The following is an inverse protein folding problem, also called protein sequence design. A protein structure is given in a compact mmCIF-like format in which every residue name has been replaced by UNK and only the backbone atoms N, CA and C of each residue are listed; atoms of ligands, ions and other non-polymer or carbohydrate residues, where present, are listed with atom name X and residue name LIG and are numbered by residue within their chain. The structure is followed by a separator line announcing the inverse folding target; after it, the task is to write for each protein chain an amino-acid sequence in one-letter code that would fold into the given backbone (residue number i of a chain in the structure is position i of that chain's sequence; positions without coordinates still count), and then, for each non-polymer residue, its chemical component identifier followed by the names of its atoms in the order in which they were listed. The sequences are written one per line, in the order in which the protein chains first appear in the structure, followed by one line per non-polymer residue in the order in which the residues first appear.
data_IF_470540997343
#
_entry.id   IF_470540997343
#
_cell.length_a   1.000
_cell.length_b   1.000
_cell.length_c   1.000
_cell.angle_alpha   90.00
_cell.angle_beta   90.00
_cell.angle_gamma   90.00
#
_symmetry.space_group_name_H-M   'P 1'
#
loop_
_entity.id
_entity.type
_entity.pdbx_description
1 polymer ?
#
# COMPACT_ATOMS: atom_id res chain seq x y z
N UNK A 1 8.14 -15.95 -11.94
CA UNK A 1 6.76 -15.21 -11.86
C UNK A 1 7.02 -14.49 -10.74
N UNK A 2 6.23 -13.32 -10.68
CA UNK A 2 5.89 -12.45 -8.75
C UNK A 2 4.87 -13.01 -8.50
N UNK A 3 4.87 -13.65 -6.93
CA UNK A 3 3.52 -14.42 -6.76
C UNK A 3 2.83 -12.69 -6.14
N UNK A 4 2.96 -11.68 -6.16
CA UNK A 4 2.25 -10.22 -6.19
C UNK A 4 2.91 -9.41 -7.41
N UNK A 5 1.70 -9.22 -8.17
CA UNK A 5 2.58 -8.52 -9.61
C UNK A 5 2.50 -6.67 -9.03
N UNK A 6 1.41 -6.30 -8.37
CA UNK A 6 1.33 -4.84 -8.38
C UNK A 6 1.69 -4.25 -7.33
N UNK A 7 2.73 -3.30 -7.19
CA UNK A 7 3.05 -2.20 -6.11
C UNK A 7 1.68 -1.15 -5.81
N UNK A 8 1.72 -1.29 -4.83
CA UNK A 8 0.62 -0.06 -4.39
C UNK A 8 1.37 0.80 -3.34
N UNK A 9 1.46 1.70 -3.58
CA UNK A 9 2.10 2.80 -2.69
C UNK A 9 1.00 4.38 -2.57
N UNK A 10 1.20 4.58 -1.57
CA UNK A 10 0.28 5.76 -0.85
C UNK A 10 0.60 6.53 0.09
N UNK A 11 0.57 8.04 0.06
CA UNK A 11 0.20 8.44 1.57
C UNK A 11 -1.21 8.52 1.83
N UNK A 12 -0.84 8.64 3.72
CA UNK A 12 -2.78 8.98 3.93
C UNK A 12 -2.04 10.05 5.26
N UNK A 13 -2.70 10.91 5.24
CA UNK A 13 -2.56 12.32 5.97
C UNK A 13 -4.02 12.13 6.58
N UNK A 14 -3.88 12.37 8.28
CA UNK A 14 -4.65 12.25 9.45
C UNK A 14 -4.48 12.79 10.24
N UNK A 15 -4.82 12.76 11.48
CA UNK A 15 -4.90 12.13 12.87
C UNK A 15 -5.05 10.93 13.69
N UNK A 16 -3.75 10.80 15.03
CA UNK A 16 -3.46 9.96 15.31
C UNK A 16 -3.40 8.97 14.09
N UNK A 17 -2.65 8.79 13.51
CA UNK A 17 -2.41 7.41 12.53
C UNK A 17 -1.31 6.40 13.78
N UNK A 18 -1.55 5.07 13.57
CA UNK A 18 -0.72 4.06 14.20
C UNK A 18 -0.29 3.46 13.32
N UNK A 19 1.34 3.38 12.85
CA UNK A 19 2.16 2.74 11.88
C UNK A 19 1.75 0.75 12.43
N UNK A 20 1.78 0.86 13.81
CA UNK A 20 1.65 -0.94 14.43
C UNK A 20 0.15 -1.35 14.05
N UNK A 21 -0.46 -0.40 14.45
CA UNK A 21 -1.48 -0.72 13.68
C UNK A 21 -2.12 -1.30 12.46
N UNK A 22 -1.63 -0.50 11.12
CA UNK A 22 -1.55 -0.60 10.28
C UNK A 22 -1.24 -1.90 9.82
N UNK A 23 -0.12 -2.05 10.34
CA UNK A 23 0.94 -3.43 10.08
C UNK A 23 0.39 -4.40 10.06
N UNK A 24 -0.44 -4.52 11.13
CA UNK A 24 -1.25 -5.50 12.00
C UNK A 24 -2.45 -5.54 10.92
N UNK A 25 -2.93 -5.11 10.81
CA UNK A 25 -3.99 -5.09 9.79
C UNK A 25 -3.94 -5.29 8.93
N UNK A 26 -2.61 -4.95 8.14
CA UNK A 26 -2.36 -5.47 6.41
C UNK A 26 -1.61 -7.13 6.68
N UNK A 27 -1.63 -7.43 7.79
CA UNK A 27 -0.81 -8.94 7.52
C UNK A 27 -1.80 -9.78 8.10
N UNK A 28 -2.76 -9.31 9.09
CA UNK A 28 -4.01 -10.35 8.88
C UNK A 28 -5.08 -10.25 7.79
N UNK A 29 -5.65 -9.44 6.85
CA UNK A 29 -6.00 -9.17 6.05
C UNK A 29 -5.88 -9.29 4.71
N UNK A 30 -4.47 -9.03 4.84
CA UNK A 30 -4.54 -8.56 3.00
C UNK A 30 -3.63 -9.79 2.51
N UNK A 31 -3.10 -9.98 1.07
CA UNK A 31 -2.68 -11.23 1.11
C UNK A 31 -1.41 -10.19 0.12
N UNK A 32 -0.07 -10.23 0.32
CA UNK A 32 0.64 -9.69 -0.44
C UNK A 32 1.98 -9.79 0.96
N UNK A 33 3.37 -9.19 0.44
CA UNK A 33 4.54 -8.62 0.88
C UNK A 33 4.97 -7.55 1.07
N UNK A 34 5.44 -7.42 1.18
CA UNK A 34 7.01 -6.37 1.37
C UNK A 34 5.97 -4.73 1.75
N UNK A 35 5.51 -4.90 2.84
CA UNK A 35 4.83 -4.01 3.23
C UNK A 35 6.00 -3.07 4.01
N UNK A 36 6.06 -1.92 3.81
CA UNK A 36 6.77 -0.80 4.20
C UNK A 36 5.33 0.25 4.75
N UNK A 37 4.85 0.46 5.92
CA UNK A 37 3.72 1.40 6.80
C UNK A 37 4.74 2.56 7.46
N UNK A 38 5.67 3.64 7.42
CA UNK A 38 6.23 4.35 7.80
C UNK A 38 5.90 5.69 8.06
N UNK A 39 6.03 6.61 9.31
CA UNK A 39 5.74 7.94 9.34
C UNK A 39 5.70 8.49 10.32
N UNK A 40 4.44 9.20 10.83
CA UNK A 40 4.13 9.52 12.09
C UNK A 40 2.28 9.57 12.35
N UNK A 41 1.90 9.99 13.77
CA UNK A 41 0.09 10.37 13.75
C UNK A 41 -0.28 10.86 12.52
N UNK A 42 0.39 11.92 12.00
CA UNK A 42 -0.48 12.95 10.99
C UNK A 42 0.18 12.43 9.66
N UNK A 43 1.24 11.74 9.20
CA UNK A 43 1.45 11.42 7.70
C UNK A 43 2.23 9.91 8.01
N UNK A 44 1.61 9.00 7.15
CA UNK A 44 2.11 7.40 6.95
C UNK A 44 2.04 7.34 5.24
N UNK A 45 3.43 6.84 4.99
CA UNK A 45 3.79 6.30 3.45
C UNK A 45 3.34 4.67 3.61
N UNK A 46 2.97 4.20 3.02
CA UNK A 46 2.50 3.04 2.60
C UNK A 46 3.31 2.38 1.21
N UNK A 47 4.04 0.95 1.30
CA UNK A 47 4.46 0.33 -0.34
C UNK A 47 3.98 -0.97 -0.10
N UNK A 48 3.34 -1.57 -0.64
CA UNK A 48 2.89 -2.97 -0.65
C UNK A 48 2.50 -3.89 -1.77
N UNK A 49 3.11 -5.02 -1.97
CA UNK A 49 3.11 -6.01 -2.75
C UNK A 49 1.79 -6.54 -2.82
N UNK A 50 0.60 -6.37 -3.81
CA UNK A 50 -0.56 -7.79 -3.66
C UNK A 50 -1.10 -7.81 -5.27
N UNK A 51 -2.21 -8.31 -5.09
CA UNK A 51 -2.77 -8.65 -6.46
C UNK A 51 -4.38 -7.99 -6.47
N UNK A 52 -4.91 -7.26 -5.13
CA UNK A 52 -5.81 -6.91 -4.98
C UNK A 52 -5.68 -5.20 -4.51
N UNK A 53 -5.07 -4.59 -5.61
CA UNK A 53 -4.33 -3.04 -4.60
C UNK A 53 -5.80 -2.41 -4.62
N UNK A 54 -6.91 -2.00 -5.25
CA UNK A 54 -8.27 -1.89 -4.37
C UNK A 54 -8.63 -2.09 -3.29
N UNK A 55 -8.20 -2.93 -2.29
CA UNK A 55 -8.31 -3.06 -0.94
C UNK A 55 -7.31 -2.09 0.05
N UNK A 56 -6.66 -2.12 -0.62
CA UNK A 56 -5.33 -1.08 0.21
C UNK A 56 -5.98 -0.06 -0.05
N UNK A 57 -6.28 0.25 -0.84
CA UNK A 57 -6.69 1.63 -1.31
C UNK A 57 -8.22 1.72 -0.38
N UNK A 58 -9.27 0.80 -0.28
CA UNK A 58 -10.15 1.57 0.47
C UNK A 58 -10.04 1.20 2.24
N UNK A 59 -9.05 0.50 2.67
CA UNK A 59 -9.04 0.33 3.67
C UNK A 59 -8.04 1.98 4.28
N UNK A 60 -7.15 2.64 3.26
CA UNK A 60 -6.39 3.57 3.42
C UNK A 60 -7.64 4.91 3.96
N UNK A 61 -8.29 4.97 2.75
CA UNK A 61 -9.22 5.98 2.49
C UNK A 61 -9.75 5.75 3.64
N UNK A 62 -10.19 4.93 4.60
CA UNK A 62 -10.74 5.05 6.02
C UNK A 62 -10.35 5.58 6.99
N UNK A 63 -8.92 5.61 7.01
CA UNK A 63 -8.22 5.73 8.12
C UNK A 63 -8.04 7.81 8.02
N UNK A 64 -7.87 8.23 6.57
CA UNK A 64 -7.60 9.78 6.18
C UNK A 64 -7.72 9.75 4.94
N UNK A 65 -7.79 10.87 4.70
CA UNK A 65 -7.01 11.87 3.48
C UNK A 65 -6.20 10.98 2.43
N UNK A 66 -6.23 10.30 1.43
CA UNK A 66 -5.13 9.50 0.30
C UNK A 66 -4.72 10.14 -0.68
N UNK A 67 -3.90 10.35 -0.83
CA UNK A 67 -2.89 10.82 -2.00
C UNK A 67 -1.70 10.41 -2.68
N UNK A 68 -1.05 10.77 -3.76
CA UNK A 68 -0.16 10.45 -4.57
C UNK A 68 0.06 9.14 -4.49
N UNK A 69 -0.99 8.27 -5.15
CA UNK A 69 -1.32 6.91 -5.20
C UNK A 69 -0.98 6.58 -6.07
N UNK A 70 0.17 5.26 -6.08
CA UNK A 70 0.72 4.94 -7.72
C UNK A 70 0.49 3.56 -7.13
N UNK A 71 -0.28 2.91 -8.54
CA UNK A 71 -0.56 1.30 -8.63
C UNK A 71 0.62 0.89 -9.97
N UNK A 72 1.72 -0.06 -9.94
CA UNK A 72 2.11 -0.18 -11.04
C UNK A 72 2.27 -1.73 -11.24
N UNK A 73 2.12 -2.19 -12.24
CA UNK A 73 2.42 -3.95 -12.50
C UNK A 73 3.64 -4.23 -13.03
N UNK A 74 4.36 -4.78 -12.08
CA UNK A 74 5.59 -4.83 -11.84
C UNK A 74 5.60 -6.02 -12.67
N UNK A 75 5.28 -6.79 -13.31
CA UNK A 75 5.40 -7.55 -14.48
C UNK A 75 5.81 -7.02 -15.64
N UNK A 76 5.17 -6.17 -16.26
CA UNK A 76 4.55 -5.13 -16.75
C UNK A 76 6.22 -4.14 -16.89
N UNK A 77 6.78 -3.90 -16.07
CA UNK A 77 7.93 -3.51 -15.71
C UNK A 77 9.32 -3.88 -16.14
N UNK A 78 9.40 -5.41 -15.42
CA UNK A 78 10.59 -6.78 -15.66
C UNK A 78 10.27 -6.97 -17.45
N UNK A 79 9.58 -6.37 -17.73
CA UNK A 79 9.51 -6.84 -19.47
C UNK A 79 9.57 -5.13 -20.20
N UNK A 80 10.24 -4.32 -19.58
CA UNK A 80 10.13 -3.22 -20.40
C UNK A 80 9.37 -2.08 -20.60
N UNK A 81 7.81 -2.87 -20.16
CA UNK A 81 6.35 -1.96 -20.82
C UNK A 81 6.46 -1.18 -19.47
N UNK A 82 5.46 0.04 -20.15
CA UNK A 82 4.90 0.85 -18.87
C UNK A 82 4.11 0.20 -17.99
N UNK A 83 4.22 0.21 -17.05
CA UNK A 83 3.97 -0.56 -15.65
C UNK A 83 2.30 -0.11 -15.19
#
# INVERSE_FOLDING_TARGET
MLEFRYDTQLLIEGENLNEDAINDYFTENFKGDCLLAVGDEELIKIHYHTNEPWKVLEYCAGLGEIYDIVVEDMDRQARGLQG
#
